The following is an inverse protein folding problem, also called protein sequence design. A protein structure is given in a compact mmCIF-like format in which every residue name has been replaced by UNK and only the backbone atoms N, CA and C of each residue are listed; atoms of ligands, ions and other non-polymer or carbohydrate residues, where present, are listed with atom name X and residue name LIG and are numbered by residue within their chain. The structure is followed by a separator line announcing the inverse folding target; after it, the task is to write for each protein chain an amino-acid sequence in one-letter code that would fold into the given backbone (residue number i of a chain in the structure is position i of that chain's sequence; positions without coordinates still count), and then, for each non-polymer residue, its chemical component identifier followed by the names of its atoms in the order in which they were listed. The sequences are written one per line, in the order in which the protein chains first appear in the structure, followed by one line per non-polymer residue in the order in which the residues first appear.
data_IF_310529746111
#
_entry.id   IF_310529746111
#
_cell.length_a   1.000
_cell.length_b   1.000
_cell.length_c   1.000
_cell.angle_alpha   90.00
_cell.angle_beta   90.00
_cell.angle_gamma   90.00
#
_symmetry.space_group_name_H-M   'P 1'
#
loop_
_entity.id
_entity.type
_entity.pdbx_description
1 polymer ?
#
# COMPACT_ATOMS: atom_id res chain seq x y z
N UNK A 1 18.66 -4.97 -1.96
CA UNK A 1 19.51 -7.06 -1.86
C UNK A 1 18.60 -7.64 -2.68
N UNK A 2 18.46 -8.47 -3.38
CA UNK A 2 17.93 -10.01 -3.99
C UNK A 2 18.11 -10.94 -3.48
N UNK A 3 17.24 -11.70 -2.57
CA UNK A 3 17.79 -13.28 -1.93
C UNK A 3 16.49 -13.99 -3.03
N UNK A 4 17.45 -15.07 -3.73
CA UNK A 4 16.43 -15.75 -4.19
C UNK A 4 16.85 -17.00 -3.73
N UNK A 5 16.14 -18.27 -3.37
CA UNK A 5 16.45 -19.63 -3.33
C UNK A 5 15.96 -20.15 -4.78
N UNK A 6 17.37 -20.38 -5.50
CA UNK A 6 17.55 -21.03 -6.69
C UNK A 6 17.07 -22.89 -6.93
N UNK A 7 16.15 -23.31 -6.99
CA UNK A 7 15.88 -24.82 -7.00
C UNK A 7 16.19 -25.75 -5.99
N UNK A 8 16.48 -25.38 -4.36
CA UNK A 8 16.65 -26.39 -3.55
C UNK A 8 15.33 -27.14 -3.08
N UNK A 9 14.81 -27.94 -3.15
CA UNK A 9 13.88 -28.65 -2.38
C UNK A 9 14.34 -28.09 -1.06
N UNK A 10 13.38 -27.78 -0.64
CA UNK A 10 13.68 -27.57 1.23
C UNK A 10 12.49 -28.50 1.73
N UNK A 11 13.24 -29.81 1.71
CA UNK A 11 11.70 -30.46 2.47
C UNK A 11 11.17 -30.38 3.93
N UNK A 12 12.21 -29.95 4.64
CA UNK A 12 11.89 -29.29 6.00
C UNK A 12 12.66 -27.98 7.00
N UNK A 13 11.62 -26.99 6.47
CA UNK A 13 12.19 -25.80 6.93
C UNK A 13 10.90 -25.20 7.54
N UNK A 14 10.70 -25.04 9.22
CA UNK A 14 9.89 -24.17 9.66
C UNK A 14 10.43 -22.77 9.86
N UNK A 15 10.87 -22.27 9.21
CA UNK A 15 11.76 -20.70 9.35
C UNK A 15 12.73 -20.41 8.35
N UNK A 16 13.30 -19.70 7.40
CA UNK A 16 14.55 -19.04 6.65
C UNK A 16 14.51 -17.66 6.97
N UNK A 17 15.40 -17.39 7.53
CA UNK A 17 15.67 -15.56 8.38
C UNK A 17 16.94 -15.04 7.23
N UNK A 18 16.79 -13.96 7.06
CA UNK A 18 17.95 -12.81 6.21
C UNK A 18 17.78 -11.71 7.36
N UNK A 19 18.74 -11.65 8.11
CA UNK A 19 19.11 -10.06 8.82
C UNK A 19 19.85 -9.32 8.01
N UNK A 20 19.76 -7.90 7.56
CA UNK A 20 20.09 -6.72 6.96
C UNK A 20 19.72 -5.70 7.79
N UNK A 21 21.40 -4.74 8.06
CA UNK A 21 21.21 -3.47 8.60
C UNK A 21 20.99 -2.28 7.95
N UNK A 22 20.74 -2.70 6.28
CA UNK A 22 20.63 -1.56 5.24
C UNK A 22 19.70 -0.83 5.66
N UNK A 23 19.81 0.45 6.15
CA UNK A 23 18.85 1.55 6.18
C UNK A 23 18.69 2.36 5.08
N UNK A 24 19.29 2.09 3.63
CA UNK A 24 19.16 2.60 2.66
C UNK A 24 18.79 1.54 1.22
N UNK A 25 17.19 1.06 1.74
CA UNK A 25 16.85 0.20 0.52
C UNK A 25 15.50 1.50 -0.44
N UNK A 26 16.27 0.74 -1.66
CA UNK A 26 15.27 1.76 -2.58
C UNK A 26 14.30 0.67 -3.23
N UNK A 27 14.72 -0.45 -3.05
CA UNK A 27 13.36 -1.66 -3.44
C UNK A 27 13.26 -2.86 -2.68
N UNK A 28 12.50 -3.54 -2.74
CA UNK A 28 12.26 -4.74 -1.80
C UNK A 28 11.23 -5.29 -2.65
N UNK A 29 11.68 -6.62 -3.35
CA UNK A 29 10.53 -7.57 -4.14
C UNK A 29 10.36 -8.63 -2.62
N UNK A 30 8.97 -9.01 -2.41
CA UNK A 30 9.09 -10.10 -2.08
C UNK A 30 7.39 -10.99 -2.58
N UNK A 31 7.94 -12.47 -2.68
CA UNK A 31 7.41 -13.24 -3.30
C UNK A 31 6.99 -14.77 -2.71
N UNK A 32 5.66 -15.31 -3.26
CA UNK A 32 5.76 -16.37 -2.71
C UNK A 32 5.17 -16.38 -0.97
N UNK A 33 5.34 -17.01 -0.09
CA UNK A 33 5.07 -17.14 1.02
C UNK A 33 5.90 -16.50 2.17
N UNK A 34 7.18 -15.63 1.14
CA UNK A 34 7.79 -14.66 2.12
C UNK A 34 7.35 -13.72 3.32
N UNK A 35 8.10 -13.31 4.32
CA UNK A 35 7.64 -12.28 5.39
C UNK A 35 9.13 -11.61 5.05
N UNK A 36 8.35 -9.98 4.88
CA UNK A 36 9.49 -8.91 4.69
C UNK A 36 8.76 -7.77 5.99
N UNK A 37 10.34 -8.16 7.09
CA UNK A 37 9.44 -6.78 8.29
C UNK A 37 10.74 -6.11 7.74
N UNK A 38 10.29 -4.78 8.63
CA UNK A 38 11.58 -4.02 8.69
C UNK A 38 11.48 -3.31 9.94
N UNK A 39 12.21 -3.93 10.88
CA UNK A 39 12.14 -3.23 12.51
C UNK A 39 13.03 -1.76 12.54
N UNK A 40 13.38 -1.71 11.66
CA UNK A 40 14.22 -0.20 12.01
C UNK A 40 13.58 1.30 10.84
N UNK A 41 14.01 2.39 11.18
CA UNK A 41 13.36 3.27 10.29
C UNK A 41 13.88 3.20 9.24
N UNK A 42 13.28 3.60 7.75
CA UNK A 42 13.87 3.50 6.69
C UNK A 42 13.55 5.00 6.21
N UNK A 43 14.46 5.62 5.32
CA UNK A 43 14.75 6.83 4.90
C UNK A 43 15.65 6.87 3.66
N UNK A 44 15.33 7.69 2.70
CA UNK A 44 15.97 7.79 1.56
C UNK A 44 15.06 9.08 0.64
N UNK A 45 15.31 8.86 -0.53
CA UNK A 45 14.50 10.02 -1.26
C UNK A 45 13.22 8.79 -2.25
N UNK A 46 13.75 7.48 -2.45
CA UNK A 46 12.55 6.35 -3.17
C UNK A 46 12.63 5.69 -2.38
N UNK A 47 11.56 5.17 -1.83
CA UNK A 47 11.15 3.50 -1.54
C UNK A 47 9.90 3.05 -2.47
N UNK A 48 10.55 1.74 -3.07
CA UNK A 48 9.45 0.75 -4.14
C UNK A 48 9.26 -0.47 -3.20
N UNK A 49 8.30 -1.09 -3.02
CA UNK A 49 7.95 -2.23 -2.25
C UNK A 49 7.05 -3.09 -3.23
N UNK A 50 7.40 -4.46 -3.27
CA UNK A 50 6.80 -5.07 -4.89
C UNK A 50 5.72 -6.45 -3.72
N UNK A 51 5.05 -6.81 -3.39
CA UNK A 51 4.67 -7.97 -2.36
C UNK A 51 3.37 -8.64 -3.50
N UNK A 52 3.91 -9.66 -3.90
CA UNK A 52 3.66 -10.73 -4.95
C UNK A 52 2.72 -12.11 -4.07
N UNK A 53 2.14 -12.52 -4.44
CA UNK A 53 1.30 -13.81 -3.80
C UNK A 53 0.44 -13.98 -2.64
N UNK A 54 0.86 -14.73 -1.72
CA UNK A 54 0.75 -14.77 -0.02
C UNK A 54 1.57 -13.92 0.81
N UNK A 55 2.59 -13.11 0.50
CA UNK A 55 3.85 -12.88 1.13
C UNK A 55 2.88 -11.76 2.13
N UNK A 56 3.83 -11.35 3.72
CA UNK A 56 3.72 -10.43 4.17
C UNK A 56 4.81 -9.25 4.53
N UNK A 57 4.40 -7.69 4.24
CA UNK A 57 4.91 -7.15 4.17
C UNK A 57 4.93 -6.20 5.69
N UNK A 58 6.05 -5.88 6.51
CA UNK A 58 5.30 -5.09 7.82
C UNK A 58 6.79 -4.05 8.03
N UNK A 59 6.45 -3.03 7.52
CA UNK A 59 7.34 -1.46 8.50
C UNK A 59 6.80 -1.40 9.76
N UNK A 60 7.49 -1.15 10.54
CA UNK A 60 7.37 -1.36 12.24
C UNK A 60 7.81 -0.22 12.37
N UNK A 61 8.58 0.50 11.48
CA UNK A 61 8.99 1.92 12.18
C UNK A 61 8.70 2.60 11.20
N UNK A 62 8.75 4.25 11.38
CA UNK A 62 8.97 5.63 10.50
C UNK A 62 9.35 4.79 9.16
N UNK A 63 8.70 5.43 8.24
CA UNK A 63 9.21 5.48 6.50
C UNK A 63 9.10 6.83 6.35
N UNK A 64 10.12 7.70 6.03
CA UNK A 64 11.12 9.18 5.58
C UNK A 64 11.21 8.89 3.96
N UNK A 65 10.37 9.41 3.33
CA UNK A 65 11.07 9.30 1.95
C UNK A 65 10.40 10.54 0.65
N UNK A 66 11.00 10.58 -0.36
CA UNK A 66 10.01 11.91 -1.06
C UNK A 66 9.49 10.91 -1.92
N UNK A 67 9.36 9.77 -2.34
CA UNK A 67 8.44 8.86 -2.91
C UNK A 67 8.07 7.25 -2.47
N UNK A 68 7.23 7.18 -1.83
CA UNK A 68 6.69 5.47 -1.41
C UNK A 68 6.02 5.16 -2.71
N UNK A 69 6.55 4.01 -3.27
CA UNK A 69 5.50 3.38 -4.19
C UNK A 69 5.31 1.94 -3.85
N UNK A 70 4.10 1.74 -2.95
CA UNK A 70 3.54 0.30 -2.56
C UNK A 70 2.74 -0.48 -3.69
N UNK A 71 3.43 -1.72 -3.90
CA UNK A 71 2.81 -2.48 -4.96
C UNK A 71 2.34 -4.09 -4.56
N UNK A 72 1.19 -4.46 -4.25
CA UNK A 72 0.44 -5.51 -4.12
C UNK A 72 -0.11 -6.19 -5.02
N UNK A 73 0.55 -7.29 -5.26
CA UNK A 73 -0.09 -7.96 -6.17
C UNK A 73 -0.79 -9.90 -5.73
N UNK A 74 -1.67 -10.33 -5.78
CA UNK A 74 -2.41 -11.49 -5.36
C UNK A 74 -2.63 -11.23 -3.97
N UNK A 75 -2.61 -11.94 -3.03
CA UNK A 75 -3.26 -12.12 -1.81
C UNK A 75 -2.39 -11.35 -1.02
N UNK A 76 -1.41 -10.87 -0.90
CA UNK A 76 -0.28 -10.24 0.00
C UNK A 76 -1.01 -9.28 0.69
N UNK A 77 -0.33 -8.95 2.25
CA UNK A 77 -0.58 -7.82 2.99
C UNK A 77 0.45 -7.27 3.29
N UNK A 78 0.33 -5.76 3.21
CA UNK A 78 1.19 -4.72 3.44
C UNK A 78 0.46 -4.09 4.88
N UNK A 79 1.76 -3.72 5.81
CA UNK A 79 1.31 -3.18 6.72
C UNK A 79 2.41 -1.78 7.06
N UNK A 80 2.17 -0.51 6.98
CA UNK A 80 2.93 0.71 6.94
C UNK A 80 2.55 0.90 8.44
N UNK A 81 3.48 1.17 9.74
CA UNK A 81 2.86 1.56 11.07
C UNK A 81 2.49 3.22 10.92
N UNK A 82 3.71 3.92 10.55
CA UNK A 82 3.95 4.89 10.16
C UNK A 82 4.78 5.71 8.94
N UNK A 83 4.12 6.57 8.26
CA UNK A 83 4.99 7.20 7.36
C UNK A 83 4.78 8.64 7.14
N UNK A 84 5.90 9.52 6.02
CA UNK A 84 5.99 11.03 5.83
C UNK A 84 6.67 10.77 4.66
N UNK A 85 6.07 11.31 3.58
CA UNK A 85 6.48 11.39 2.13
C UNK A 85 5.57 12.52 1.31
N UNK A 86 6.55 13.15 0.14
CA UNK A 86 5.88 13.75 -0.71
C UNK A 86 5.14 13.26 -1.67
N UNK A 87 5.26 11.99 -1.94
CA UNK A 87 4.28 11.33 -3.36
C UNK A 87 3.82 9.96 -2.33
N UNK A 88 2.77 9.20 -2.60
CA UNK A 88 2.49 8.06 -2.19
C UNK A 88 1.69 7.33 -3.23
N UNK A 89 2.30 6.06 -3.42
CA UNK A 89 0.94 5.57 -4.81
C UNK A 89 1.38 3.89 -3.87
N UNK A 90 0.15 3.61 -3.59
CA UNK A 90 -0.38 2.47 -3.65
C UNK A 90 -1.13 1.92 -5.03
N UNK A 91 -0.70 0.76 -5.00
CA UNK A 91 -1.72 0.11 -6.16
C UNK A 91 -1.66 -1.32 -5.83
N UNK A 92 -3.26 -1.94 -5.99
CA UNK A 92 -3.29 -3.46 -5.77
C UNK A 92 -3.61 -4.00 -7.21
N UNK A 93 -3.48 -5.59 -7.34
CA UNK A 93 -3.66 -6.15 -8.11
C UNK A 93 -4.28 -7.34 -7.91
N UNK A 94 -5.09 -7.38 -7.84
CA UNK A 94 -5.51 -8.57 -6.68
C UNK A 94 -6.80 -8.81 -5.11
N UNK A 95 -6.52 -9.41 -4.42
CA UNK A 95 -7.04 -9.45 -3.59
C UNK A 95 -6.58 -8.93 -2.16
N UNK A 96 -5.62 -8.14 -2.42
CA UNK A 96 -4.84 -8.12 -1.32
C UNK A 96 -4.89 -6.81 -0.11
N UNK A 97 -4.13 -6.36 0.59
CA UNK A 97 -4.20 -5.18 1.31
C UNK A 97 -3.40 -4.38 1.61
N UNK A 98 -3.32 -3.06 1.81
CA UNK A 98 -2.47 -2.06 2.39
C UNK A 98 -2.82 -1.20 3.82
N UNK A 99 -2.70 -1.56 4.27
CA UNK A 99 -2.62 -0.72 5.50
C UNK A 99 -1.41 0.72 5.90
N UNK A 100 -1.94 1.51 5.65
CA UNK A 100 -1.43 2.96 6.53
C UNK A 100 -1.93 3.27 7.51
N UNK A 101 -1.40 2.76 8.50
CA UNK A 101 -1.94 3.44 10.00
C UNK A 101 -2.13 4.80 10.69
N UNK A 102 -0.55 5.54 10.15
CA UNK A 102 -0.52 6.46 10.51
C UNK A 102 0.71 7.56 9.54
N UNK A 103 0.69 8.61 9.74
CA UNK A 103 1.21 9.95 9.05
C UNK A 103 0.82 10.73 7.69
N UNK A 104 1.52 10.90 6.65
CA UNK A 104 0.98 12.12 6.32
C UNK A 104 1.61 11.95 4.40
N UNK A 105 0.92 12.60 3.86
CA UNK A 105 1.95 12.44 2.21
C UNK A 105 1.35 13.84 1.94
N UNK A 106 1.86 14.58 0.91
CA UNK A 106 1.87 15.73 0.08
C UNK A 106 0.43 15.52 -1.06
N UNK A 107 0.70 14.49 -1.57
CA UNK A 107 0.14 14.00 -2.86
C UNK A 107 0.15 12.47 -2.54
N UNK A 108 -1.31 11.83 -2.83
CA UNK A 108 -1.59 10.24 -2.86
C UNK A 108 -2.31 9.62 -3.88
N UNK A 109 -2.00 8.27 -4.66
CA UNK A 109 -2.68 8.04 -5.74
C UNK A 109 -3.07 6.48 -5.38
N UNK A 110 -4.01 5.79 -5.08
CA UNK A 110 -4.79 5.02 -4.88
C UNK A 110 -5.08 4.22 -5.93
N UNK A 111 -4.71 2.74 -5.91
CA UNK A 111 -5.51 2.19 -7.15
C UNK A 111 -5.95 0.85 -7.12
N UNK A 112 -6.62 0.40 -7.04
CA UNK A 112 -7.41 -0.90 -6.82
C UNK A 112 -8.52 -1.54 -7.87
N UNK A 113 -7.28 -2.70 -8.55
CA UNK A 113 -8.20 -3.74 -9.77
C UNK A 113 -8.59 -4.69 -9.34
N UNK A 114 -9.46 -5.52 -8.97
CA UNK A 114 -10.82 -6.25 -8.66
C UNK A 114 -11.13 -6.39 -7.24
N UNK A 115 -10.52 -7.30 -5.96
CA UNK A 115 -11.00 -7.11 -4.69
C UNK A 115 -10.05 -6.41 -3.85
N UNK A 116 -9.03 -5.71 -3.87
CA UNK A 116 -8.35 -5.61 -2.47
C UNK A 116 -8.76 -4.23 -2.31
N UNK A 117 -8.05 -4.37 -0.74
CA UNK A 117 -8.58 -3.21 0.22
C UNK A 117 -7.21 -2.15 0.48
N UNK A 118 -7.98 -1.24 0.63
CA UNK A 118 -6.51 0.02 1.10
C UNK A 118 -7.31 0.27 2.07
N UNK A 119 -6.42 0.78 3.39
CA UNK A 119 -6.81 1.19 4.40
C UNK A 119 -5.84 2.67 5.08
N UNK A 120 -5.72 3.60 4.90
CA UNK A 120 -5.24 4.42 4.76
C UNK A 120 -5.96 5.58 5.67
N UNK A 121 -6.89 5.60 6.70
CA UNK A 121 -7.35 6.84 7.54
C UNK A 121 -6.79 7.85 8.47
N UNK A 122 -5.60 6.58 8.48
CA UNK A 122 -4.62 7.29 9.22
C UNK A 122 -3.52 8.24 8.80
N UNK A 123 -4.00 8.87 7.11
CA UNK A 123 -2.70 8.81 6.54
C UNK A 123 -3.55 10.12 6.22
N UNK A 124 -3.44 11.31 6.86
CA UNK A 124 -3.73 12.57 5.90
C UNK A 124 -2.92 13.14 4.44
N UNK A 125 -4.04 13.58 3.92
CA UNK A 125 -3.33 13.82 2.47
C UNK A 125 -4.12 15.02 2.21
N UNK A 126 -3.49 16.33 1.39
CA UNK A 126 -4.07 17.52 1.07
C UNK A 126 -5.28 16.93 -0.77
N UNK A 127 -3.78 16.39 -1.34
CA UNK A 127 -4.44 15.81 -2.73
C UNK A 127 -4.71 14.15 -2.92
N UNK A 128 -5.94 13.74 -3.30
CA UNK A 128 -5.99 12.17 -3.30
C UNK A 128 -6.36 12.25 -4.66
N UNK A 129 -5.84 10.90 -5.38
CA UNK A 129 -6.21 10.19 -6.46
C UNK A 129 -6.85 9.38 -6.15
N UNK A 130 -8.05 8.83 -6.03
CA UNK A 130 -8.60 7.22 -5.88
C UNK A 130 -9.43 6.53 -6.79
N UNK A 131 -8.64 5.48 -7.52
CA UNK A 131 -9.14 4.55 -8.93
C UNK A 131 -9.81 3.06 -8.04
N UNK A 132 -10.86 2.80 -7.94
CA UNK A 132 -11.03 1.30 -7.81
C UNK A 132 -11.80 0.96 -9.30
N UNK A 133 -11.46 -0.25 -9.63
CA UNK A 133 -11.52 -1.21 -11.00
C UNK A 133 -12.34 -2.39 -10.31
N UNK A 134 -13.33 -2.91 -10.26
CA UNK A 134 -13.95 -3.94 -9.28
C UNK A 134 -14.90 -3.87 -8.65
N UNK A 135 -14.77 -4.30 -7.21
CA UNK A 135 -15.09 -4.71 -6.14
C UNK A 135 -14.69 -3.89 -4.83
N UNK A 136 -13.34 -3.76 -4.90
CA UNK A 136 -12.31 -3.17 -3.94
C UNK A 136 -12.66 -2.18 -3.42
N UNK A 137 -12.06 -1.72 -1.89
CA UNK A 137 -12.65 -1.01 -0.93
C UNK A 137 -10.96 -0.38 -0.66
N UNK A 138 -11.67 1.28 -0.49
CA UNK A 138 -10.46 2.27 -0.09
C UNK A 138 -11.52 3.18 1.20
N UNK A 139 -10.12 3.15 2.06
CA UNK A 139 -10.42 4.37 3.63
C UNK A 139 -9.69 5.15 3.58
N UNK A 140 -9.47 6.53 2.90
CA UNK A 140 -8.68 7.43 2.91
C UNK A 140 -9.52 8.74 3.80
N UNK A 141 -8.27 9.83 4.02
CA UNK A 141 -8.32 10.74 4.91
C UNK A 141 -7.85 11.92 3.77
N UNK A 142 -8.48 12.34 2.59
CA UNK A 142 -7.80 13.94 1.96
C UNK A 142 -8.04 14.74 3.04
N UNK A 143 -7.48 15.86 2.59
CA UNK A 143 -7.83 17.48 3.59
C UNK A 143 -8.48 18.23 2.51
N UNK A 144 -7.88 18.39 1.33
CA UNK A 144 -8.25 19.01 0.39
C UNK A 144 -9.05 18.92 -1.04
N UNK A 145 -8.66 18.01 -1.66
CA UNK A 145 -9.15 17.58 -2.63
C UNK A 145 -9.14 16.54 -2.68
N UNK A 146 -9.99 15.71 -3.10
CA UNK A 146 -10.40 14.23 -3.84
C UNK A 146 -11.20 14.37 -5.09
N UNK A 147 -9.95 13.04 -5.75
CA UNK A 147 -10.77 12.85 -7.14
C UNK A 147 -11.06 11.84 -7.43
N UNK A 148 -12.60 10.93 -7.13
CA UNK A 148 -12.52 9.43 -6.63
C UNK A 148 -13.29 9.36 -8.07
N UNK A 149 -12.91 7.55 -8.80
CA UNK A 149 -12.88 7.05 -9.70
C UNK A 149 -13.49 5.44 -9.35
N UNK A 150 -14.97 5.30 -9.90
CA UNK A 150 -15.33 3.97 -9.33
C UNK A 150 -15.84 3.31 -10.81
N UNK A 151 -15.05 2.35 -11.24
CA UNK A 151 -15.60 1.37 -12.30
C UNK A 151 -16.33 -0.11 -11.92
N UNK A 152 -17.51 -0.45 -11.72
CA UNK A 152 -17.79 -1.18 -10.98
C UNK A 152 -18.73 -1.46 -10.02
N UNK A 153 -18.36 -2.26 -8.72
CA UNK A 153 -19.12 -2.15 -7.29
C UNK A 153 -18.44 -1.93 -6.33
N UNK A 154 -16.95 -0.89 -6.44
CA UNK A 154 -16.25 -0.67 -5.21
C UNK A 154 -16.68 0.06 -4.46
N UNK A 155 -16.27 0.74 -2.95
CA UNK A 155 -16.50 1.72 -2.62
C UNK A 155 -15.20 2.18 -2.29
N UNK A 156 -15.60 3.46 -1.44
CA UNK A 156 -14.55 4.73 -1.59
C UNK A 156 -14.73 5.99 -0.46
N UNK A 157 -14.44 5.11 1.18
CA UNK A 157 -14.67 5.78 2.41
C UNK A 157 -13.46 6.76 2.70
N UNK A 158 -14.29 8.01 3.07
CA UNK A 158 -12.96 9.20 3.11
C UNK A 158 -13.75 9.92 4.52
N UNK A 159 -12.32 10.68 5.07
CA UNK A 159 -12.66 11.12 6.37
C UNK A 159 -12.29 12.61 6.37
N UNK A 160 -13.02 13.54 6.93
CA UNK A 160 -12.34 15.16 6.26
C UNK A 160 -12.77 16.42 5.59
N UNK A 161 -12.48 17.61 5.71
CA UNK A 161 -13.02 18.46 5.17
C UNK A 161 -12.52 18.63 3.52
N UNK A 162 -12.91 18.22 2.24
CA UNK A 162 -12.31 17.86 0.84
C UNK A 162 -13.53 18.37 0.18
N UNK A 163 -13.23 18.83 -1.09
CA UNK A 163 -13.84 18.99 -2.11
C UNK A 163 -13.58 17.70 -2.95
N UNK A 164 -14.55 16.79 -3.53
CA UNK A 164 -14.66 15.77 -4.32
C UNK A 164 -15.56 15.79 -5.14
N UNK A 165 -14.61 15.83 -6.16
CA UNK A 165 -14.95 14.96 -7.99
C UNK A 165 -15.01 13.60 -7.84
N UNK A 166 -16.19 12.97 -7.88
CA UNK A 166 -16.34 12.23 -8.11
C UNK A 166 -17.08 11.47 -9.68
N UNK A 167 -16.50 10.03 -9.98
CA UNK A 167 -16.56 9.50 -11.31
C UNK A 167 -17.27 8.25 -11.23
N UNK A 168 -18.47 7.33 -11.35
CA UNK A 168 -19.11 6.41 -10.46
C UNK A 168 -19.73 5.86 -11.77
N UNK A 169 -19.69 4.76 -12.39
CA UNK A 169 -19.65 3.74 -13.70
C UNK A 169 -19.64 2.57 -12.75
N UNK A 170 -21.40 2.28 -12.76
CA UNK A 170 -21.82 0.99 -11.90
C UNK A 170 -22.54 1.05 -10.89
N UNK A 171 -22.59 0.41 -9.81
CA UNK A 171 -23.02 -0.07 -8.49
C UNK A 171 -21.90 0.52 -6.76
N UNK A 172 -21.23 0.96 -6.89
CA UNK A 172 -19.97 1.97 -6.19
C UNK A 172 -20.86 3.02 -5.66
N UNK A 173 -19.72 2.85 -4.36
CA UNK A 173 -20.21 4.16 -3.78
C UNK A 173 -19.06 5.25 -3.06
N UNK A 174 -19.15 6.50 -3.03
CA UNK A 174 -18.54 7.24 -2.18
C UNK A 174 -18.95 7.88 -1.54
N UNK A 175 -18.24 7.40 -0.04
CA UNK A 175 -19.35 8.19 1.29
C UNK A 175 -18.39 8.53 2.21
N UNK A 176 -19.04 9.91 3.20
CA UNK A 176 -17.71 10.67 4.09
C UNK A 176 -18.21 9.73 5.16
N UNK A 177 -17.59 9.86 5.81
CA UNK A 177 -17.75 9.36 7.72
C UNK A 177 -17.08 9.54 9.22
#
# INVERSE_FOLDING_TARGET
VLFRSKGAKVDHFTKFIVKTNSKWLKEVKASGNANFIANSPLKGDELKINANSNCLVQLKQKVEVGKLDLNVSGSANMVVNELKTDKLECSINGSGTINLKAGNAEEADYSITTDGEIMAFGVAVPEVNCKITGKGSAQIHPTDNLKATIVGKGNIRYKGPTAVQQKVIGKGTVEEV
#
